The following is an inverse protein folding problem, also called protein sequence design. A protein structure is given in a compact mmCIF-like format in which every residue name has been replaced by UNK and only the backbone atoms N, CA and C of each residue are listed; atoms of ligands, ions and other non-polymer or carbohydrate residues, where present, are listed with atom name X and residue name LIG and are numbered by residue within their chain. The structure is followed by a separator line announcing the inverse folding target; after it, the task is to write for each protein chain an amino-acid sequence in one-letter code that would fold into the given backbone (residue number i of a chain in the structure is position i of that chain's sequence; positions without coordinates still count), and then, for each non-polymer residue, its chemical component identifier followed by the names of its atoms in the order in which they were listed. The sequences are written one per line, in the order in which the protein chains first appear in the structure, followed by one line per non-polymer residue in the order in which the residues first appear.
data_IF_746485381378
#
_entry.id   IF_746485381378
#
_cell.length_a   1.000
_cell.length_b   1.000
_cell.length_c   1.000
_cell.angle_alpha   90.00
_cell.angle_beta   90.00
_cell.angle_gamma   90.00
#
_symmetry.space_group_name_H-M   'P 1'
#
loop_
_entity.id
_entity.type
_entity.pdbx_description
1 polymer ?
#
# COMPACT_ATOMS: atom_id res chain seq x y z
N UNK A 1 -4.32 -25.33 14.81
CA UNK A 1 -3.20 -25.83 14.04
C UNK A 1 -3.17 -25.88 12.27
N UNK A 2 -2.56 -25.48 11.68
CA UNK A 2 -3.15 -24.95 10.31
C UNK A 2 -3.15 -26.62 9.18
N UNK A 3 -4.07 -27.02 9.24
CA UNK A 3 -3.90 -28.57 8.60
C UNK A 3 -3.18 -28.63 7.53
N UNK A 4 -3.10 -29.42 6.35
CA UNK A 4 -3.01 -29.85 5.22
C UNK A 4 -4.15 -29.66 4.52
N UNK A 5 -5.36 -30.35 4.90
CA UNK A 5 -6.81 -29.46 4.39
C UNK A 5 -6.70 -28.04 4.64
N UNK A 6 -6.63 -27.41 5.29
CA UNK A 6 -6.57 -26.07 5.13
C UNK A 6 -5.91 -25.60 4.21
N UNK A 7 -4.60 -25.92 3.95
CA UNK A 7 -3.71 -25.35 2.99
C UNK A 7 -3.99 -25.70 1.36
N UNK A 8 -4.97 -26.76 1.24
CA UNK A 8 -5.47 -26.87 -0.27
C UNK A 8 -6.18 -26.60 -0.22
N UNK A 9 -7.12 -25.41 0.50
CA UNK A 9 -7.87 -24.61 0.11
C UNK A 9 -7.61 -23.28 -0.40
N UNK A 10 -6.40 -23.12 -0.34
CA UNK A 10 -5.41 -22.10 -0.99
C UNK A 10 -4.34 -22.46 -1.73
N UNK A 11 -4.14 -22.29 -3.41
CA UNK A 11 -3.52 -23.38 -3.71
C UNK A 11 -2.54 -21.95 -5.09
N UNK A 12 -1.22 -22.44 -5.02
CA UNK A 12 -0.44 -21.47 -5.83
C UNK A 12 -0.93 -21.26 -6.40
N UNK A 13 -0.96 -19.98 -6.89
CA UNK A 13 -1.54 -19.33 -8.48
C UNK A 13 -0.32 -19.89 -9.41
N UNK A 14 -0.71 -19.62 -10.99
CA UNK A 14 -0.13 -20.66 -12.23
C UNK A 14 1.37 -19.70 -12.50
N UNK A 15 0.85 -18.31 -12.52
CA UNK A 15 1.55 -17.01 -12.33
C UNK A 15 2.28 -17.13 -11.18
N UNK A 16 4.55 -17.06 -10.95
CA UNK A 16 5.28 -17.22 -10.76
C UNK A 16 5.46 -15.73 -10.63
N UNK A 17 6.23 -15.33 -9.19
CA UNK A 17 7.07 -13.82 -9.00
C UNK A 17 8.54 -14.35 -8.57
N UNK A 18 9.36 -13.56 -9.51
CA UNK A 18 10.68 -13.77 -9.15
C UNK A 18 11.15 -12.72 -8.25
N UNK A 19 10.90 -12.93 -6.89
CA UNK A 19 11.91 -11.50 -6.00
C UNK A 19 12.89 -12.40 -5.45
N UNK A 20 13.89 -11.74 -4.76
CA UNK A 20 14.97 -12.68 -3.91
C UNK A 20 14.15 -13.82 -3.08
N UNK A 21 13.22 -13.26 -2.42
CA UNK A 21 12.63 -14.23 -1.29
C UNK A 21 11.70 -14.82 -1.56
N UNK A 22 11.58 -14.95 -2.89
CA UNK A 22 10.79 -15.92 -3.79
C UNK A 22 11.50 -16.98 -4.41
N UNK A 23 12.30 -16.85 -4.39
CA UNK A 23 13.65 -17.83 -5.40
C UNK A 23 13.20 -19.56 -4.50
N UNK A 24 13.21 -20.59 -5.07
CA UNK A 24 13.29 -21.86 -5.20
C UNK A 24 14.57 -22.42 -3.49
N UNK A 25 13.67 -23.01 -2.95
CA UNK A 25 14.73 -23.15 -1.32
C UNK A 25 14.65 -22.55 -0.59
N UNK A 26 14.19 -20.56 -0.85
CA UNK A 26 14.44 -20.21 0.57
C UNK A 26 13.43 -19.97 1.60
N UNK A 27 14.55 -20.12 2.84
CA UNK A 27 13.93 -19.73 4.23
C UNK A 27 13.22 -18.86 4.63
N UNK A 28 13.83 -17.54 3.75
CA UNK A 28 13.40 -16.30 4.15
C UNK A 28 13.41 -15.57 3.09
N UNK A 29 12.09 -14.29 3.53
CA UNK A 29 11.98 -13.19 2.46
C UNK A 29 12.64 -12.35 2.09
N UNK A 30 12.99 -11.43 1.11
CA UNK A 30 13.98 -10.80 0.51
C UNK A 30 14.47 -9.74 1.81
N UNK A 31 16.06 -10.03 2.34
CA UNK A 31 16.12 -9.02 3.49
C UNK A 31 16.37 -7.54 3.44
N UNK A 32 16.56 -6.97 4.59
CA UNK A 32 16.72 -5.51 4.04
C UNK A 32 18.57 -5.10 3.01
N UNK A 33 19.47 -6.11 3.56
CA UNK A 33 19.80 -6.11 2.43
C UNK A 33 20.09 -5.89 1.15
N UNK A 34 19.44 -7.29 0.91
CA UNK A 34 18.98 -7.63 -0.59
C UNK A 34 18.37 -6.51 -1.29
N UNK A 35 17.11 -6.22 -0.14
CA UNK A 35 15.91 -4.94 -0.78
C UNK A 35 17.02 -3.43 -1.06
N UNK A 36 18.10 -3.30 -0.88
CA UNK A 36 19.05 -2.41 -0.53
C UNK A 36 19.66 -2.66 -1.89
N UNK A 37 20.30 -3.66 -2.27
CA UNK A 37 21.52 -3.64 -3.58
C UNK A 37 19.89 -3.81 -4.71
N UNK A 38 19.02 -4.31 -4.55
CA UNK A 38 18.70 -4.33 -5.78
C UNK A 38 17.84 -3.12 -6.02
N UNK A 39 17.31 -2.15 -5.27
CA UNK A 39 16.87 -0.69 -5.47
C UNK A 39 18.40 0.17 -5.88
N UNK A 40 19.48 -0.35 -5.17
CA UNK A 40 20.78 0.55 -5.72
C UNK A 40 20.87 0.18 -7.91
N UNK A 41 20.46 -1.00 -7.92
CA UNK A 41 20.79 -1.18 -9.59
C UNK A 41 19.49 -0.92 -10.51
N UNK A 42 18.44 -0.46 -9.96
CA UNK A 42 17.19 0.10 -10.65
C UNK A 42 17.52 1.36 -11.39
N UNK A 43 18.30 2.77 -10.61
CA UNK A 43 19.06 3.70 -12.01
C UNK A 43 19.64 2.94 -13.31
N UNK A 44 20.45 2.19 -13.20
CA UNK A 44 21.29 1.78 -14.12
C UNK A 44 20.22 0.96 -15.26
N UNK A 45 18.96 1.31 -14.78
CA UNK A 45 18.48 0.86 -16.76
C UNK A 45 17.69 2.01 -16.85
N UNK A 46 18.10 2.97 -16.05
CA UNK A 46 17.55 4.00 -16.86
C UNK A 46 18.52 5.11 -16.99
N UNK A 47 19.90 4.89 -17.77
CA UNK A 47 20.64 5.66 -18.51
C UNK A 47 19.86 5.61 -20.13
N UNK A 48 19.71 6.96 -20.40
CA UNK A 48 19.44 7.04 -21.90
C UNK A 48 20.55 6.30 -22.67
N UNK A 49 19.80 5.07 -23.42
CA UNK A 49 20.57 4.44 -23.98
C UNK A 49 20.46 5.26 -25.39
N UNK A 50 21.69 5.49 -26.20
CA UNK A 50 21.54 6.22 -27.38
C UNK A 50 20.97 5.65 -28.55
N UNK A 51 20.20 4.90 -27.94
CA UNK A 51 19.06 4.08 -29.07
C UNK A 51 17.77 4.79 -29.22
N UNK A 52 17.41 5.18 -30.27
CA UNK A 52 16.51 6.20 -30.84
C UNK A 52 15.27 5.97 -30.42
N UNK A 53 14.93 5.89 -28.87
CA UNK A 53 13.33 5.05 -28.29
C UNK A 53 13.81 5.47 -27.05
N UNK A 54 13.95 6.60 -26.46
CA UNK A 54 14.05 7.34 -25.16
C UNK A 54 12.52 7.69 -25.17
N UNK A 55 12.16 7.07 -24.51
CA UNK A 55 10.60 7.16 -24.10
C UNK A 55 10.18 8.29 -23.22
N UNK A 56 11.37 8.77 -22.77
CA UNK A 56 11.03 10.48 -21.72
C UNK A 56 10.64 9.34 -20.27
N UNK A 57 10.82 8.00 -19.55
CA UNK A 57 10.81 7.76 -18.45
C UNK A 57 11.93 7.68 -17.66
N UNK A 58 11.75 8.00 -16.56
CA UNK A 58 12.82 8.50 -15.56
C UNK A 58 12.51 7.58 -14.11
N UNK A 59 13.55 6.84 -13.54
CA UNK A 59 13.57 6.07 -12.73
C UNK A 59 14.32 6.75 -11.33
N UNK A 60 14.07 7.02 -10.00
CA UNK A 60 15.32 6.87 -9.30
C UNK A 60 14.51 6.32 -7.86
N UNK A 61 16.10 5.85 -6.75
CA UNK A 61 15.88 5.98 -5.82
C UNK A 61 16.11 6.98 -5.06
N UNK A 62 15.02 7.34 -4.14
CA UNK A 62 15.06 8.11 -3.26
C UNK A 62 15.06 8.08 -1.77
N UNK A 63 15.85 8.64 -0.83
CA UNK A 63 16.58 8.50 0.53
C UNK A 63 14.98 9.46 1.25
N UNK A 64 13.64 8.39 1.82
CA UNK A 64 12.50 8.89 2.58
C UNK A 64 12.71 8.94 3.98
N UNK A 65 13.74 8.74 4.53
CA UNK A 65 13.98 8.97 5.58
C UNK A 65 14.96 7.83 6.19
N UNK A 66 15.24 7.90 7.56
CA UNK A 66 15.70 6.22 8.62
C UNK A 66 14.89 6.29 9.26
N UNK A 67 14.74 4.78 9.71
CA UNK A 67 14.11 4.12 10.80
C UNK A 67 14.40 4.85 12.14
N UNK A 68 13.69 3.81 13.42
CA UNK A 68 14.61 4.52 14.89
C UNK A 68 15.83 3.86 14.81
N UNK A 69 16.61 2.73 14.68
CA UNK A 69 17.69 2.49 14.38
C UNK A 69 18.53 2.74 13.23
N UNK A 70 18.12 3.70 12.84
CA UNK A 70 18.78 4.37 11.61
C UNK A 70 19.14 3.48 10.37
N UNK A 71 18.32 2.15 10.12
CA UNK A 71 18.10 1.56 8.92
C UNK A 71 17.07 2.42 7.58
N UNK A 72 17.58 3.00 6.50
CA UNK A 72 17.23 3.64 5.37
C UNK A 72 15.78 3.07 5.03
N UNK A 73 14.93 4.03 5.00
CA UNK A 73 13.52 4.08 4.23
C UNK A 73 13.38 4.55 2.99
N UNK A 74 13.54 3.67 1.90
CA UNK A 74 13.48 3.94 0.30
C UNK A 74 12.31 4.35 -0.12
N UNK A 75 12.50 5.07 -1.19
CA UNK A 75 10.85 4.98 -2.16
C UNK A 75 11.30 5.25 -3.88
N UNK A 76 10.60 5.02 -4.25
CA UNK A 76 11.05 4.79 -5.92
C UNK A 76 10.13 5.66 -6.82
N UNK A 77 10.47 6.40 -6.80
CA UNK A 77 9.66 7.56 -7.89
C UNK A 77 10.27 7.33 -9.70
N UNK A 78 8.62 6.92 -10.46
CA UNK A 78 8.66 6.56 -11.84
C UNK A 78 8.07 7.53 -12.52
N UNK A 79 8.47 8.30 -13.25
CA UNK A 79 7.36 9.11 -14.15
C UNK A 79 8.39 9.19 -15.78
N UNK A 80 7.51 9.62 -16.63
CA UNK A 80 7.71 10.25 -17.74
C UNK A 80 7.26 11.38 -17.85
N UNK A 81 8.91 12.15 -17.56
CA UNK A 81 9.00 13.82 -17.26
C UNK A 81 10.42 13.97 -18.41
N UNK A 82 10.20 15.59 -18.19
CA UNK A 82 12.00 15.58 -18.20
C UNK A 82 13.19 15.28 -17.40
N UNK A 83 12.33 15.79 -15.83
CA UNK A 83 13.39 15.35 -14.25
C UNK A 83 12.38 14.69 -13.48
N UNK A 84 12.73 14.23 -12.14
CA UNK A 84 11.92 13.85 -10.98
C UNK A 84 11.57 14.80 -9.96
N UNK A 85 12.13 16.14 -10.52
CA UNK A 85 11.53 17.34 -9.41
C UNK A 85 10.20 17.09 -9.10
N UNK A 86 9.66 18.08 -7.84
CA UNK A 86 8.54 17.86 -7.67
C UNK A 86 7.67 18.67 -8.38
N UNK A 87 8.41 19.96 -9.22
CA UNK A 87 7.62 20.83 -10.00
C UNK A 87 7.55 20.45 -11.70
N UNK A 88 8.57 19.52 -12.29
CA UNK A 88 8.93 18.83 -13.28
C UNK A 88 7.41 17.98 -13.09
N UNK A 89 7.31 17.24 -12.05
CA UNK A 89 6.40 16.42 -11.80
C UNK A 89 4.57 16.67 -11.88
N UNK A 90 4.42 17.72 -11.24
CA UNK A 90 3.41 19.03 -11.36
C UNK A 90 3.18 19.46 -12.52
N UNK A 91 4.31 19.54 -13.71
CA UNK A 91 3.88 20.14 -15.23
C UNK A 91 3.46 19.14 -15.98
N UNK A 92 3.60 17.73 -15.56
CA UNK A 92 3.15 16.65 -16.41
C UNK A 92 1.56 16.46 -16.11
N UNK A 93 0.92 17.36 -15.30
CA UNK A 93 -0.75 17.18 -14.82
C UNK A 93 -1.24 16.00 -14.91
N UNK A 94 -0.09 14.98 -14.40
CA UNK A 94 -0.75 13.58 -14.02
C UNK A 94 -0.60 13.21 -12.56
N UNK A 95 -2.09 12.75 -12.11
CA UNK A 95 -2.19 12.46 -10.91
C UNK A 95 -1.07 11.01 -10.75
N UNK A 96 -0.53 11.57 -9.17
CA UNK A 96 0.54 10.60 -8.55
C UNK A 96 -0.13 9.59 -7.31
N UNK A 97 0.65 8.40 -7.97
CA UNK A 97 -0.20 6.88 -7.02
C UNK A 97 1.10 6.63 -6.19
N UNK A 98 1.11 6.61 -4.82
CA UNK A 98 1.78 6.14 -4.27
C UNK A 98 1.64 4.94 -3.48
N UNK A 99 2.13 3.74 -3.44
CA UNK A 99 1.82 2.42 -2.62
C UNK A 99 2.75 2.50 -1.66
N UNK A 100 2.27 1.84 -0.69
CA UNK A 100 3.05 1.85 0.79
C UNK A 100 3.50 0.05 1.18
N UNK A 101 4.40 -0.70 1.27
CA UNK A 101 4.20 -1.55 2.09
C UNK A 101 5.49 -1.84 3.32
N UNK A 102 5.08 -2.60 3.99
CA UNK A 102 6.03 -3.20 4.66
C UNK A 102 6.01 -2.15 5.68
N UNK A 103 4.49 -1.73 6.15
CA UNK A 103 4.44 -0.71 7.56
C UNK A 103 4.66 -1.83 8.86
N UNK A 104 4.13 -3.02 8.65
CA UNK A 104 4.45 -4.40 9.21
C UNK A 104 5.40 -4.97 9.39
N UNK A 105 6.76 -5.28 10.15
CA UNK A 105 7.68 -6.08 9.65
C UNK A 105 7.26 -7.26 9.64
N UNK A 106 6.56 -7.97 10.13
CA UNK A 106 5.92 -9.63 10.02
C UNK A 106 4.88 -9.44 8.90
N UNK A 107 4.94 -8.40 7.83
CA UNK A 107 4.27 -8.37 6.25
C UNK A 107 4.61 -7.89 5.16
N UNK A 108 5.76 -9.49 5.45
CA UNK A 108 6.80 -9.23 4.36
C UNK A 108 5.97 -9.56 3.02
N UNK A 109 5.41 -10.17 2.39
CA UNK A 109 4.70 -10.27 1.26
C UNK A 109 4.29 -8.92 0.37
N UNK A 110 3.97 -7.86 1.07
CA UNK A 110 3.69 -6.90 0.66
C UNK A 110 4.67 -5.98 0.18
N UNK A 111 6.03 -6.27 0.54
CA UNK A 111 7.71 -6.26 -0.13
C UNK A 111 8.10 -6.74 -1.22
N UNK A 112 7.50 -7.93 -1.07
CA UNK A 112 7.84 -8.33 -2.02
C UNK A 112 7.16 -8.85 -3.45
N UNK A 113 5.51 -7.67 -2.92
CA UNK A 113 4.59 -7.63 -4.80
C UNK A 113 5.18 -6.25 -4.71
N UNK A 114 5.79 -5.34 -4.44
CA UNK A 114 6.32 -4.37 -5.13
C UNK A 114 7.38 -4.59 -5.13
N UNK A 115 8.44 -5.21 -5.12
CA UNK A 115 9.45 -5.82 -5.92
C UNK A 115 8.94 -6.86 -6.84
N UNK A 116 8.00 -7.16 -7.48
CA UNK A 116 7.57 -7.65 -8.47
C UNK A 116 6.45 -6.82 -9.62
N UNK A 117 6.32 -5.18 -8.99
CA UNK A 117 5.74 -4.63 -9.49
C UNK A 117 7.12 -3.66 -10.06
N UNK A 118 8.47 -3.66 -9.22
CA UNK A 118 9.59 -2.97 -9.93
C UNK A 118 10.03 -3.49 -11.02
N UNK A 119 9.96 -4.89 -11.36
CA UNK A 119 10.24 -5.65 -12.71
C UNK A 119 9.27 -5.32 -13.82
N UNK A 120 8.56 -4.62 -13.28
CA UNK A 120 7.24 -4.46 -14.11
C UNK A 120 7.82 -2.55 -14.94
N UNK A 121 8.26 -2.08 -14.47
CA UNK A 121 9.31 -0.92 -15.10
C UNK A 121 9.98 -1.05 -15.86
N UNK A 122 10.70 -2.27 -16.35
CA UNK A 122 11.75 -2.64 -17.11
C UNK A 122 11.35 -2.21 -18.96
N UNK A 123 12.17 -2.61 -20.08
CA UNK A 123 11.22 -1.53 -20.86
C UNK A 123 10.29 -3.23 -21.40
N UNK A 124 9.24 -3.19 -22.27
CA UNK A 124 8.34 -3.81 -22.07
C UNK A 124 7.38 -4.31 -21.19
N UNK A 125 7.94 -3.62 -19.79
CA UNK A 125 7.10 -3.96 -18.87
C UNK A 125 5.87 -3.88 -18.72
N UNK A 126 4.48 -4.05 -18.00
CA UNK A 126 3.63 -3.73 -17.34
C UNK A 126 2.92 -2.31 -16.92
N UNK A 127 4.45 -1.75 -16.02
CA UNK A 127 3.82 -0.26 -15.86
C UNK A 127 4.33 0.59 -16.74
N UNK A 128 5.52 0.53 -17.39
CA UNK A 128 5.95 1.15 -18.88
C UNK A 128 4.75 2.20 -19.18
N UNK A 129 4.23 1.35 -20.17
CA UNK A 129 2.98 2.48 -20.91
C UNK A 129 1.94 3.34 -19.54
N UNK A 130 2.23 2.98 -18.70
CA UNK A 130 0.96 3.35 -17.41
C UNK A 130 1.76 4.72 -16.92
N UNK A 131 3.14 5.36 -17.15
CA UNK A 131 3.80 6.15 -17.19
C UNK A 131 3.10 6.99 -18.46
N UNK A 132 2.54 6.97 -18.99
CA UNK A 132 1.73 8.02 -19.69
C UNK A 132 1.21 9.03 -19.51
N UNK A 133 0.16 8.47 -18.23
CA UNK A 133 -0.78 8.82 -17.85
C UNK A 133 -1.04 9.21 -16.38
N UNK A 134 0.20 8.43 -15.42
CA UNK A 134 0.58 8.64 -13.94
C UNK A 134 1.58 8.89 -13.39
N UNK A 135 2.06 9.41 -12.64
CA UNK A 135 3.54 9.10 -11.43
C UNK A 135 3.23 8.12 -10.64
N UNK A 136 4.20 7.93 -10.49
CA UNK A 136 4.42 6.41 -9.81
C UNK A 136 5.39 6.58 -8.39
N UNK A 137 4.65 6.79 -7.39
CA UNK A 137 5.51 6.47 -5.44
C UNK A 137 6.08 5.24 -5.21
N UNK A 138 6.89 4.12 -5.23
CA UNK A 138 6.63 3.42 -4.61
C UNK A 138 7.62 2.99 -3.31
N UNK A 139 7.30 2.61 -1.91
CA UNK A 139 7.49 2.39 -0.88
C UNK A 139 7.72 0.80 -0.36
N UNK A 140 9.09 0.36 -0.98
CA UNK A 140 8.80 -1.18 -0.67
C UNK A 140 8.97 -1.78 0.76
N UNK A 141 9.51 -0.79 1.68
CA UNK A 141 9.32 -1.25 3.30
C UNK A 141 9.30 0.31 4.27
N UNK A 142 8.24 0.09 4.79
CA UNK A 142 8.22 1.69 5.28
C UNK A 142 8.86 0.96 6.83
N UNK A 143 8.92 0.03 7.28
CA UNK A 143 9.45 -0.78 8.51
C UNK A 143 10.75 -1.59 8.56
N UNK A 144 11.94 -1.02 8.19
CA UNK A 144 12.85 -1.78 8.02
C UNK A 144 13.20 -2.75 9.55
N UNK A 145 13.05 -2.31 10.71
CA UNK A 145 13.14 -2.49 11.92
C UNK A 145 12.34 -3.71 12.70
N UNK A 146 11.26 -3.68 12.34
CA UNK A 146 9.98 -4.16 12.33
C UNK A 146 10.29 -5.73 11.66
N UNK A 147 10.58 -5.72 10.21
CA UNK A 147 11.05 -6.53 9.52
C UNK A 147 12.30 -7.45 10.22
N UNK A 148 13.29 -6.59 10.46
CA UNK A 148 14.62 -7.22 11.17
C UNK A 148 14.55 -8.27 12.39
N UNK A 149 13.36 -8.05 13.00
CA UNK A 149 13.04 -8.48 14.35
C UNK A 149 11.94 -9.28 14.08
N UNK A 150 11.28 -9.22 12.71
CA UNK A 150 9.70 -10.58 12.23
C UNK A 150 8.45 -9.34 13.56
N UNK A 151 8.40 -8.32 13.47
CA UNK A 151 7.62 -7.98 14.52
C UNK A 151 6.77 -6.90 13.96
N UNK A 152 5.35 -6.78 14.06
CA UNK A 152 3.93 -6.04 13.46
C UNK A 152 4.83 -4.37 13.78
N UNK A 153 5.24 -4.33 15.08
CA UNK A 153 5.49 -2.73 15.13
C UNK A 153 7.02 -2.22 15.18
N UNK A 154 7.14 -1.54 15.06
CA UNK A 154 8.71 -0.26 14.86
C UNK A 154 9.59 -0.80 16.06
N UNK A 155 10.67 -0.19 16.46
CA UNK A 155 11.53 -0.37 17.21
C UNK A 155 10.82 -0.44 18.17
N UNK A 156 10.55 0.46 18.99
CA UNK A 156 10.10 0.94 20.43
C UNK A 156 8.74 0.44 20.06
N UNK A 157 8.08 -0.43 19.91
CA UNK A 157 6.75 -1.09 19.80
C UNK A 157 5.52 -0.35 19.27
N UNK A 158 5.84 0.79 18.55
CA UNK A 158 4.87 1.36 17.96
C UNK A 158 4.02 0.90 16.63
N UNK A 159 2.74 1.07 16.68
CA UNK A 159 1.84 0.32 15.51
C UNK A 159 1.89 1.30 14.55
N UNK A 160 3.00 1.24 13.41
CA UNK A 160 3.13 1.70 12.21
C UNK A 160 2.32 2.69 11.22
N UNK A 161 1.17 1.34 11.36
CA UNK A 161 -0.23 1.70 10.46
C UNK A 161 -1.08 2.54 11.48
N UNK A 162 -1.17 3.18 12.59
CA UNK A 162 -1.85 3.57 13.29
C UNK A 162 -1.19 4.95 14.30
N UNK A 163 0.29 5.38 13.38
CA UNK A 163 0.91 6.31 14.01
C UNK A 163 0.78 7.45 12.85
N UNK A 164 -0.21 7.56 11.49
CA UNK A 164 -0.35 8.53 10.48
C UNK A 164 -0.61 10.02 11.30
N UNK A 165 -1.48 9.96 11.97
CA UNK A 165 -1.74 11.29 12.99
C UNK A 165 -0.86 11.67 13.73
N UNK A 166 -0.44 10.89 14.76
CA UNK A 166 0.47 11.46 15.87
C UNK A 166 1.98 11.44 15.12
N UNK A 167 2.55 10.93 14.61
CA UNK A 167 3.68 11.02 13.63
C UNK A 167 4.47 10.91 14.71
N UNK A 168 4.56 10.01 15.73
CA UNK A 168 5.50 9.73 16.88
C UNK A 168 7.03 9.11 16.23
N UNK A 169 6.70 8.58 15.42
CA UNK A 169 7.64 7.48 14.54
C UNK A 169 7.90 8.47 13.81
N UNK A 170 9.86 7.78 13.26
CA UNK A 170 10.75 8.68 12.35
C UNK A 170 10.25 7.77 10.51
N UNK A 171 9.39 6.38 10.94
CA UNK A 171 8.87 6.08 9.51
C UNK A 171 7.06 6.74 9.05
N UNK A 172 7.03 7.18 10.38
CA UNK A 172 5.38 7.97 9.99
C UNK A 172 5.71 9.54 9.65
N UNK A 173 6.69 9.91 10.18
CA UNK A 173 7.18 10.96 9.92
C UNK A 173 7.83 11.00 8.13
N UNK A 174 8.60 10.19 7.70
CA UNK A 174 9.50 9.70 6.42
C UNK A 174 7.42 9.47 5.70
N UNK A 175 6.93 8.89 5.69
CA UNK A 175 6.08 8.81 4.49
C UNK A 175 4.97 10.10 4.62
N UNK A 176 5.03 11.10 6.06
CA UNK A 176 4.24 11.85 5.94
C UNK A 176 4.60 12.96 4.82
N UNK A 177 6.23 13.14 5.26
CA UNK A 177 7.21 14.09 4.11
C UNK A 177 6.90 13.79 2.75
N UNK A 178 6.72 12.40 2.14
CA UNK A 178 6.66 11.88 0.78
C UNK A 178 5.33 12.28 0.56
N UNK A 179 4.48 12.64 1.37
CA UNK A 179 2.96 12.97 0.96
C UNK A 179 2.34 14.16 0.68
N UNK A 180 3.74 15.07 1.56
CA UNK A 180 3.66 16.34 1.53
C UNK A 180 4.07 16.87 0.20
N UNK A 181 5.30 16.31 0.36
CA UNK A 181 6.08 16.48 -1.23
C UNK A 181 5.69 16.23 -2.41
N UNK A 182 5.00 15.38 -2.78
CA UNK A 182 4.54 14.82 -4.13
C UNK A 182 3.15 14.71 -3.95
N UNK A 183 2.21 14.89 -2.97
CA UNK A 183 0.69 15.21 -2.87
C UNK A 183 -0.04 14.19 -3.72
N UNK A 184 0.15 12.81 -3.52
CA UNK A 184 -0.47 11.65 -4.34
C UNK A 184 -1.71 11.98 -4.50
N UNK A 185 -2.46 11.80 -5.73
CA UNK A 185 -3.84 11.83 -5.55
C UNK A 185 -4.56 9.99 -5.20
N UNK A 186 -3.76 9.17 -4.88
CA UNK A 186 -3.94 7.80 -4.54
C UNK A 186 -3.09 7.57 -3.54
N UNK A 187 -3.58 6.70 -2.87
CA UNK A 187 -2.68 6.20 -1.74
C UNK A 187 -2.82 4.81 -1.35
N UNK A 188 -2.09 3.72 -1.81
CA UNK A 188 -2.61 2.18 -1.14
C UNK A 188 -1.80 1.76 -0.23
N UNK A 189 -2.37 1.35 0.90
CA UNK A 189 -1.83 0.73 2.06
C UNK A 189 -1.59 -0.79 1.79
N UNK A 190 -0.42 -1.38 1.70
CA UNK A 190 -0.27 -2.69 1.34
C UNK A 190 0.35 -3.47 2.53
N UNK A 191 -0.32 -4.42 3.18
CA UNK A 191 -0.08 -5.29 3.97
C UNK A 191 -0.66 -6.69 4.32
N UNK A 192 -0.24 -7.21 5.48
CA UNK A 192 -1.19 -8.64 5.41
C UNK A 192 -1.72 -8.77 6.79
N UNK A 193 -2.64 -9.61 6.61
CA UNK A 193 -3.31 -10.11 8.17
C UNK A 193 -2.91 -11.47 8.83
N UNK A 194 -3.27 -11.58 10.19
CA UNK A 194 -3.22 -12.89 10.44
C UNK A 194 -4.33 -14.13 9.90
N UNK A 195 -3.73 -15.14 9.31
CA UNK A 195 -4.64 -15.84 9.17
C UNK A 195 -5.18 -16.74 10.30
N UNK A 196 -4.35 -16.70 11.31
CA UNK A 196 -4.96 -17.93 12.70
C UNK A 196 -5.27 -16.71 13.54
N UNK A 197 -4.20 -15.82 14.43
CA UNK A 197 -4.09 -15.18 15.59
C UNK A 197 -5.25 -15.19 16.35
N UNK A 198 -5.70 -14.17 16.59
CA UNK A 198 -7.22 -13.41 17.21
C UNK A 198 -8.63 -14.22 16.73
N UNK A 199 -8.11 -14.78 15.53
CA UNK A 199 -9.75 -15.45 14.64
C UNK A 199 -9.30 -16.84 15.66
N UNK A 200 -8.12 -17.24 15.37
CA UNK A 200 -8.29 -18.81 16.28
C UNK A 200 -8.41 -18.70 17.56
N UNK A 201 -8.02 -18.33 18.18
CA UNK A 201 -7.74 -17.79 20.06
C UNK A 201 -9.53 -17.56 20.28
N UNK A 202 -10.19 -16.81 19.64
CA UNK A 202 -11.59 -16.06 19.87
C UNK A 202 -12.40 -17.19 19.41
N UNK A 203 -12.36 -17.75 18.38
CA UNK A 203 -13.74 -18.56 17.59
C UNK A 203 -13.12 -19.91 17.35
N UNK A 204 -11.92 -20.33 17.62
CA UNK A 204 -10.82 -22.05 17.21
C UNK A 204 -11.41 -21.92 15.31
N UNK A 205 -11.24 -21.22 14.95
CA UNK A 205 -11.58 -20.91 13.36
C UNK A 205 -10.16 -20.10 13.14
N UNK A 206 -10.12 -20.05 11.34
CA UNK A 206 -9.08 -19.52 9.92
C UNK A 206 -9.62 -18.75 9.83
N UNK A 207 -9.35 -17.39 8.87
CA UNK A 207 -9.74 -16.59 8.10
C UNK A 207 -10.07 -17.28 6.87
N UNK A 208 -10.91 -16.98 5.92
CA UNK A 208 -11.35 -18.32 4.68
C UNK A 208 -10.89 -17.31 3.49
N UNK A 209 -10.95 -15.95 3.53
CA UNK A 209 -10.16 -14.87 2.51
C UNK A 209 -9.08 -15.06 2.08
N UNK A 210 -8.79 -14.73 1.07
CA UNK A 210 -7.05 -14.44 0.60
C UNK A 210 -7.30 -13.02 0.71
N UNK A 211 -7.77 -11.82 0.51
CA UNK A 211 -7.75 -10.48 0.53
C UNK A 211 -8.44 -9.75 1.29
N UNK A 212 -7.95 -9.11 2.23
CA UNK A 212 -8.70 -7.75 3.04
C UNK A 212 -8.70 -6.82 2.21
N UNK A 213 -9.40 -5.93 1.96
CA UNK A 213 -9.87 -4.60 1.08
C UNK A 213 -10.63 -3.45 1.60
N UNK A 214 -10.44 -2.88 1.72
CA UNK A 214 -10.93 -0.98 2.04
C UNK A 214 -10.52 0.02 1.80
N UNK A 215 -11.38 1.29 1.24
CA UNK A 215 -11.14 2.21 1.24
C UNK A 215 -11.35 3.17 2.88
N UNK A 216 -11.03 4.45 2.24
CA UNK A 216 -11.00 5.48 3.59
C UNK A 216 -12.27 5.43 3.83
N UNK A 217 -12.62 5.58 5.18
CA UNK A 217 -14.36 5.70 5.50
C UNK A 217 -14.49 6.76 6.60
N UNK A 218 -12.83 7.21 7.06
CA UNK A 218 -12.90 8.16 8.13
C UNK A 218 -13.92 9.32 7.96
N UNK A 219 -14.33 9.98 9.24
CA UNK A 219 -15.34 10.90 9.14
C UNK A 219 -14.48 12.66 8.60
N UNK A 220 -15.46 13.59 8.17
CA UNK A 220 -14.41 14.53 7.68
C UNK A 220 -13.91 14.47 6.24
N UNK A 221 -13.75 13.39 5.70
CA UNK A 221 -13.28 13.18 4.53
C UNK A 221 -14.35 13.84 3.53
N UNK A 222 -14.01 14.14 2.41
CA UNK A 222 -14.91 14.89 1.46
C UNK A 222 -15.82 13.44 0.62
N UNK A 223 -17.07 13.47 0.63
CA UNK A 223 -17.86 13.09 -0.27
C UNK A 223 -17.69 12.44 -1.75
N UNK A 224 -17.47 13.40 -2.06
CA UNK A 224 -16.71 13.09 -3.87
C UNK A 224 -15.44 11.80 -3.72
N UNK A 225 -14.39 12.41 -2.52
CA UNK A 225 -13.03 11.63 -2.85
C UNK A 225 -13.61 9.82 -1.83
N UNK A 226 -14.24 9.86 -1.53
CA UNK A 226 -15.14 8.95 -0.50
C UNK A 226 -15.84 8.07 -1.45
N UNK A 227 -16.78 8.12 -2.56
CA UNK A 227 -17.43 7.85 -3.62
C UNK A 227 -16.63 7.63 -5.05
N UNK A 228 -15.55 8.09 -5.21
CA UNK A 228 -14.72 8.19 -6.36
C UNK A 228 -14.06 6.96 -5.54
N UNK A 229 -13.33 6.62 -4.35
CA UNK A 229 -12.53 5.88 -3.85
C UNK A 229 -13.32 4.17 -3.73
N UNK A 230 -14.59 4.50 -3.71
CA UNK A 230 -15.61 2.88 -4.07
C UNK A 230 -15.36 2.37 -4.97
N UNK A 231 -16.30 3.46 -5.73
CA UNK A 231 -16.81 3.30 -7.52
C UNK A 231 -15.76 3.10 -8.45
N UNK A 232 -14.39 4.04 -8.25
CA UNK A 232 -13.07 3.84 -9.17
C UNK A 232 -12.24 2.89 -9.22
N UNK A 233 -12.15 2.59 -7.77
CA UNK A 233 -11.11 1.74 -7.36
C UNK A 233 -11.29 0.23 -6.18
N UNK A 234 -12.17 0.54 -5.39
CA UNK A 234 -12.45 -0.55 -4.40
C UNK A 234 -13.30 -1.75 -5.62
N UNK A 235 -14.64 -1.18 -5.82
CA UNK A 235 -14.95 -2.08 -6.91
C UNK A 235 -14.18 -2.91 -7.80
N UNK A 236 -13.65 -2.07 -9.04
CA UNK A 236 -12.65 -2.93 -9.90
C UNK A 236 -11.79 -3.44 -9.33
N UNK A 237 -10.92 -3.06 -7.91
CA UNK A 237 -10.42 -3.89 -7.01
C UNK A 237 -10.73 -5.24 -6.88
N UNK A 238 -11.97 -5.15 -6.37
CA UNK A 238 -12.48 -7.07 -5.56
C UNK A 238 -12.77 -7.63 -6.63
N UNK A 239 -13.66 -6.92 -7.76
CA UNK A 239 -13.50 -7.69 -9.25
C UNK A 239 -12.43 -8.06 -9.72
N UNK A 240 -11.64 -7.87 -10.09
CA UNK A 240 -10.47 -8.18 -9.88
C UNK A 240 -9.41 -9.70 -9.82
N UNK A 241 -9.84 -8.81 -8.16
CA UNK A 241 -9.48 -10.70 -7.26
C UNK A 241 -10.22 -11.38 -7.35
N UNK A 242 -11.99 -11.04 -7.54
CA UNK A 242 -12.49 -12.36 -7.89
C UNK A 242 -12.17 -13.09 -9.10
N UNK A 243 -11.82 -12.14 -10.09
CA UNK A 243 -11.67 -13.21 -11.45
C UNK A 243 -10.14 -13.53 -11.34
N UNK A 244 -9.33 -13.52 -10.60
CA UNK A 244 -8.10 -14.32 -10.11
C UNK A 244 -8.15 -15.22 -9.50
N UNK A 245 -9.50 -16.13 -8.87
CA UNK A 245 -9.98 -16.58 -8.06
C UNK A 245 -9.78 -16.63 -6.58
N UNK A 246 -9.52 -15.73 -6.25
CA UNK A 246 -9.30 -14.56 -4.47
C UNK A 246 -10.01 -14.71 -3.99
N UNK A 247 -10.39 -14.94 -2.67
CA UNK A 247 -11.82 -14.24 -1.93
C UNK A 247 -11.11 -13.54 -1.61
N UNK A 248 -12.23 -11.92 -1.39
CA UNK A 248 -11.97 -10.90 -0.94
C UNK A 248 -13.33 -10.78 0.53
N UNK A 249 -12.79 -9.71 1.17
CA UNK A 249 -13.64 -9.63 2.31
C UNK A 249 -13.13 -7.66 3.15
N UNK A 250 -13.93 -7.65 3.75
CA UNK A 250 -13.44 -6.15 4.61
C UNK A 250 -12.24 -6.19 5.13
N UNK A 251 -11.79 -5.60 5.76
CA UNK A 251 -10.83 -5.46 7.11
C UNK A 251 -11.27 -5.44 7.79
N UNK A 252 -11.58 -6.39 8.95
CA UNK A 252 -12.11 -6.09 10.09
C UNK A 252 -11.16 -6.86 11.04
N UNK A 253 -11.00 -6.63 12.61
CA UNK A 253 -10.47 -7.64 13.49
C UNK A 253 -11.40 -8.16 14.43
N UNK A 254 -11.58 -9.16 15.27
CA UNK A 254 -12.02 -9.61 16.31
C UNK A 254 -11.97 -8.39 17.29
N UNK A 255 -13.34 -8.39 17.63
CA UNK A 255 -13.24 -7.45 19.04
C UNK A 255 -14.30 -8.06 19.84
N UNK A 256 -13.66 -8.07 21.60
CA UNK A 256 -14.82 -8.53 22.65
C UNK A 256 -14.06 -9.41 23.13
N UNK A 257 -14.72 -10.52 24.23
CA UNK A 257 -14.45 -11.41 24.88
C UNK A 257 -15.73 -12.68 24.32
N UNK A 258 -15.40 -13.77 24.26
CA UNK A 258 -16.25 -14.87 24.12
C UNK A 258 -18.02 -15.19 23.62
N UNK A 259 -18.50 -14.14 24.83
CA UNK A 259 -19.63 -14.06 24.83
C UNK A 259 -20.24 -12.54 23.98
N UNK A 260 -19.32 -11.81 23.86
CA UNK A 260 -19.48 -10.63 23.29
C UNK A 260 -18.74 -10.28 21.91
N UNK A 261 -18.07 -11.56 21.43
CA UNK A 261 -17.54 -11.88 19.99
C UNK A 261 -17.92 -11.03 18.67
N UNK A 262 -17.56 -9.90 18.70
CA UNK A 262 -17.65 -9.29 17.17
C UNK A 262 -16.96 -9.09 16.14
N UNK A 263 -17.00 -8.04 15.32
CA UNK A 263 -15.54 -7.49 14.69
C UNK A 263 -15.75 -6.30 14.26
N UNK A 264 -14.77 -5.45 14.74
CA UNK A 264 -14.92 -4.05 14.24
C UNK A 264 -13.89 -3.75 13.18
N UNK A 265 -14.49 -2.64 12.23
CA UNK A 265 -13.32 -2.36 11.45
C UNK A 265 -12.74 -1.39 11.49
N UNK A 266 -11.38 -1.62 11.31
CA UNK A 266 -10.38 -0.92 11.53
C UNK A 266 -10.06 0.58 11.43
N UNK A 267 -11.77 0.53 10.30
CA UNK A 267 -10.95 2.11 8.93
C UNK A 267 -11.43 3.06 9.20
N UNK A 268 -12.40 3.69 9.88
CA UNK A 268 -13.04 4.82 10.67
C UNK A 268 -12.04 6.16 11.28
N UNK A 269 -10.71 4.84 11.85
CA UNK A 269 -9.92 6.02 12.58
C UNK A 269 -8.97 6.92 11.96
N UNK A 270 -9.12 8.25 11.80
CA UNK A 270 -7.96 9.26 11.46
C UNK A 270 -6.53 8.94 11.89
N UNK A 271 -6.36 7.73 12.34
CA UNK A 271 -4.82 7.39 12.43
C UNK A 271 -3.93 6.29 11.13
N UNK A 272 -4.94 5.33 10.17
CA UNK A 272 -4.19 4.89 9.54
C UNK A 272 -4.10 5.87 8.01
N UNK A 273 -2.74 5.50 7.29
CA UNK A 273 -2.22 5.51 5.92
C UNK A 273 -3.32 6.23 4.70
N UNK A 274 -4.51 5.15 4.46
CA UNK A 274 -5.32 5.76 3.73
C UNK A 274 -6.43 6.63 4.57
N UNK A 275 -6.91 6.60 5.77
CA UNK A 275 -7.81 8.36 6.16
C UNK A 275 -6.90 8.82 6.26
N UNK A 276 -5.77 9.14 6.33
CA UNK A 276 -4.77 10.48 6.28
C UNK A 276 -4.87 11.12 4.41
N UNK A 277 -4.53 10.40 4.08
CA UNK A 277 -4.64 10.79 2.61
C UNK A 277 -6.31 10.94 1.97
N UNK A 278 -7.09 10.50 2.78
CA UNK A 278 -8.36 10.52 2.24
C UNK A 278 -8.70 12.49 3.29
N UNK A 279 -8.34 12.64 4.09
CA UNK A 279 -8.04 13.98 4.70
C UNK A 279 -7.80 15.04 4.20
N UNK A 280 -6.35 14.65 3.09
CA UNK A 280 -5.78 15.46 2.16
C UNK A 280 -6.46 15.29 0.91
N UNK A 281 -7.83 14.85 0.69
CA UNK A 281 -8.50 14.77 -0.77
C UNK A 281 -7.99 13.78 -1.16
N UNK A 282 -7.23 12.74 -1.26
CA UNK A 282 -6.48 11.47 -1.85
C UNK A 282 -7.80 10.40 -1.54
N UNK A 283 -7.24 9.59 -2.80
CA UNK A 283 -7.69 8.24 -2.60
C UNK A 283 -7.21 7.51 -1.90
N UNK A 284 -7.86 6.78 -0.69
CA UNK A 284 -7.32 6.24 0.37
C UNK A 284 -7.33 4.62 -0.03
N UNK A 285 -6.70 3.81 0.21
CA UNK A 285 -6.77 2.22 -0.04
C UNK A 285 -6.30 1.55 1.02
N UNK A 286 -6.39 0.62 1.70
CA UNK A 286 -5.82 -0.33 2.22
C UNK A 286 -6.53 -2.16 1.46
N UNK A 287 -5.36 -2.55 1.25
CA UNK A 287 -5.19 -4.28 0.80
C UNK A 287 -4.23 -4.76 1.67
N UNK A 288 -4.90 -5.93 1.95
CA UNK A 288 -4.34 -6.81 2.94
C UNK A 288 -4.00 -8.58 2.40
N UNK A 289 -3.01 -8.81 2.63
CA UNK A 289 -2.83 -10.30 1.99
C UNK A 289 -3.22 -11.74 3.47
N UNK A 290 -3.87 -12.71 3.03
CA UNK A 290 -3.45 -13.30 4.38
C UNK A 290 -2.46 -14.22 4.91
N UNK A 291 -1.93 -14.37 5.63
CA UNK A 291 -1.17 -14.61 5.86
C UNK A 291 0.73 -14.28 6.91
N UNK A 292 0.22 -12.77 7.56
CA UNK A 292 1.77 -12.40 8.09
C UNK A 292 2.31 -13.27 9.69
N UNK A 293 1.25 -14.50 9.78
CA UNK A 293 1.52 -15.53 10.64
C UNK A 293 2.19 -16.97 10.29
N UNK A 294 2.00 -16.83 8.57
CA UNK A 294 2.54 -18.22 7.93
C UNK A 294 4.21 -18.12 7.65
N UNK A 295 4.88 -17.89 7.89
CA UNK A 295 6.18 -17.74 7.20
C UNK A 295 6.40 -17.90 5.71
N UNK A 296 6.61 -18.39 5.23
CA UNK A 296 6.57 -18.48 3.82
C UNK A 296 5.38 -19.16 2.80
N UNK A 297 4.88 -20.00 4.00
CA UNK A 297 3.60 -20.90 3.65
C UNK A 297 3.15 -19.85 2.85
N UNK A 298 2.42 -20.15 1.23
CA UNK A 298 1.62 -19.50 0.26
C UNK A 298 1.96 -17.92 0.38
N UNK A 299 3.36 -18.41 0.17
CA UNK A 299 4.35 -16.96 -0.56
C UNK A 299 3.76 -16.34 -2.06
N UNK A 300 3.87 -17.36 -2.86
CA UNK A 300 3.40 -16.86 -4.07
C UNK A 300 1.94 -16.21 -4.33
N UNK A 301 0.80 -17.34 -3.43
CA UNK A 301 -0.58 -16.94 -4.08
C UNK A 301 -0.73 -15.09 -2.87
N UNK A 302 0.26 -15.08 -1.48
CA UNK A 302 -0.43 -13.55 -1.28
C UNK A 302 0.60 -12.54 -1.79
N UNK A 303 1.77 -13.07 -2.54
CA UNK A 303 2.26 -11.78 -3.14
C UNK A 303 1.49 -11.39 -4.96
N UNK A 304 0.64 -12.62 -5.27
CA UNK A 304 0.09 -12.40 -6.73
C UNK A 304 -1.52 -11.64 -5.66
N UNK A 305 -2.14 -12.04 -4.66
CA UNK A 305 -3.17 -11.42 -4.63
C UNK A 305 -3.13 -9.60 -4.51
N UNK A 306 -1.90 -9.52 -3.54
CA UNK A 306 -1.16 -8.26 -3.63
C UNK A 306 -0.91 -7.53 -4.87
N UNK A 307 -0.36 -8.28 -6.43
CA UNK A 307 -0.14 -7.79 -6.96
C UNK A 307 -0.72 -7.15 -8.04
N UNK A 308 -2.19 -7.92 -7.80
CA UNK A 308 -3.62 -8.30 -8.60
C UNK A 308 -4.08 -6.58 -8.27
N UNK A 309 -4.03 -6.34 -6.71
CA UNK A 309 -4.55 -5.43 -6.05
C UNK A 309 -3.93 -4.10 -6.35
N UNK A 310 -2.76 -4.23 -5.91
CA UNK A 310 -2.20 -2.78 -7.02
C UNK A 310 -1.92 -2.54 -8.18
N UNK A 311 -2.14 -4.05 -9.35
CA UNK A 311 -2.53 -3.72 -10.80
C UNK A 311 -3.64 -3.12 -10.90
N UNK A 312 -4.85 -3.50 -10.47
CA UNK A 312 -6.18 -3.01 -10.39
C UNK A 312 -6.05 -1.30 -9.83
N UNK A 313 -5.42 -1.12 -8.90
CA UNK A 313 -5.42 0.67 -8.17
C UNK A 313 -4.70 1.31 -9.33
N UNK A 314 -3.48 0.72 -10.03
CA UNK A 314 -3.46 1.42 -11.60
C UNK A 314 -3.47 1.97 -12.85
N UNK A 315 -4.51 0.86 -13.17
CA UNK A 315 -5.14 0.41 -14.26
C UNK A 315 -6.61 1.76 -13.59
N UNK A 316 -6.91 1.43 -12.79
CA UNK A 316 -8.06 2.67 -12.44
C UNK A 316 -7.50 4.14 -12.19
N UNK A 317 -6.40 4.31 -11.71
CA UNK A 317 -5.97 5.82 -11.59
C UNK A 317 -5.34 6.05 -13.39
N UNK A 318 -4.71 5.40 -13.84
CA UNK A 318 -4.47 5.36 -15.35
C UNK A 318 -5.82 5.89 -16.06
N UNK A 319 -6.45 5.14 -16.29
CA UNK A 319 -8.01 5.30 -17.16
C UNK A 319 -8.75 6.34 -16.42
N UNK A 320 -8.60 6.68 -15.19
CA UNK A 320 -8.99 8.10 -14.81
C UNK A 320 -8.62 8.89 -14.08
N UNK A 321 -6.81 9.15 -14.68
CA UNK A 321 -6.04 10.30 -14.40
C UNK A 321 -6.54 11.56 -14.37
N UNK A 322 -7.39 12.18 -15.04
CA UNK A 322 -8.49 13.38 -15.53
C UNK A 322 -9.44 13.40 -14.49
N UNK A 323 -10.27 12.65 -13.98
CA UNK A 323 -11.02 12.56 -13.32
C UNK A 323 -10.84 13.05 -11.91
N UNK A 324 -9.61 12.29 -11.86
CA UNK A 324 -8.95 12.65 -10.48
C UNK A 324 -8.55 13.68 -10.13
N UNK A 325 -8.03 14.56 -10.68
CA UNK A 325 -7.70 15.78 -11.15
C UNK A 325 -8.63 16.61 -10.81
N UNK A 326 -9.86 16.62 -11.32
CA UNK A 326 -10.90 17.36 -11.26
C UNK A 326 -11.61 17.03 -9.58
N UNK A 327 -11.44 15.58 -9.30
CA UNK A 327 -12.13 15.41 -7.81
C UNK A 327 -11.22 16.50 -6.83
N UNK A 328 -9.84 16.12 -7.13
CA UNK A 328 -9.11 16.64 -5.77
C UNK A 328 -9.34 18.43 -5.93
N UNK A 329 -9.83 18.35 -7.30
CA UNK A 329 -9.57 20.33 -7.45
C UNK A 329 -10.82 20.62 -6.44
N UNK A 330 -12.11 19.90 -6.99
CA UNK A 330 -13.34 19.64 -6.76
C UNK A 330 -13.31 20.33 -4.79
N UNK A 331 -13.01 18.84 -4.64
CA UNK A 331 -13.02 18.85 -3.01
C UNK A 331 -12.18 19.88 -2.03
N UNK A 332 -10.86 20.40 -2.25
CA UNK A 332 -10.01 21.09 -1.72
C UNK A 332 -10.74 22.79 -2.41
N UNK A 333 -11.78 23.35 -3.20
CA UNK A 333 -12.13 24.41 -3.59
C UNK A 333 -13.62 23.79 -2.55
N UNK A 334 -13.81 22.72 -2.68
CA UNK A 334 -15.73 23.31 -1.40
C UNK A 334 -15.26 23.12 -0.03
N UNK A 335 -14.23 22.60 0.01
CA UNK A 335 -14.07 22.73 1.82
C UNK A 335 -12.96 23.81 1.88
N UNK A 336 -13.05 24.62 1.09
CA UNK A 336 -12.40 26.13 1.10
C UNK A 336 -13.21 26.86 1.74
N UNK A 337 -14.37 26.97 0.42
CA UNK A 337 -15.76 27.11 0.38
C UNK A 337 -16.51 27.65 2.11
N UNK A 338 -16.12 25.89 2.26
CA UNK A 338 -17.45 26.35 4.02
C UNK A 338 -16.34 25.68 5.03
N UNK A 339 -15.21 26.61 5.37
CA UNK A 339 -14.05 26.76 6.20
C UNK A 339 -14.67 27.89 6.92
N UNK A 340 -14.81 27.60 8.29
CA UNK A 340 -16.30 28.53 9.04
C UNK A 340 -17.26 28.36 8.94
N UNK A 341 -18.04 27.98 8.14
CA UNK A 341 -19.40 27.52 8.00
C UNK A 341 -19.82 26.52 8.22
N UNK A 342 -19.43 25.15 8.71
CA UNK A 342 -19.75 23.84 8.89
C UNK A 342 -19.53 23.27 10.05
N UNK A 343 -20.08 21.99 10.39
CA UNK A 343 -19.52 21.76 11.06
C UNK A 343 -18.83 20.41 11.40
N UNK A 344 -17.77 20.67 12.43
CA UNK A 344 -16.81 19.32 11.79
C UNK A 344 -17.28 18.52 12.99
N UNK A 345 -17.30 17.37 12.50
CA UNK A 345 -17.20 16.00 13.45
C UNK A 345 -15.87 16.05 14.11
N UNK A 346 -16.07 16.00 15.59
CA UNK A 346 -15.32 15.83 16.64
C UNK A 346 -15.31 14.39 17.17
N UNK A 347 -14.51 13.78 17.06
CA UNK A 347 -14.60 12.16 18.14
C UNK A 347 -13.50 12.53 19.26
N UNK A 348 -13.97 12.42 20.57
CA UNK A 348 -13.37 12.44 21.66
C UNK A 348 -13.84 11.16 22.66
N UNK A 349 -13.10 10.79 22.86
CA UNK A 349 -12.93 9.47 24.12
C UNK A 349 -12.47 10.36 25.39
N UNK A 350 -12.93 9.95 26.30
CA UNK A 350 -12.55 9.94 27.80
C UNK A 350 -12.51 11.14 28.07
N UNK A 351 -12.96 12.43 27.81
CA UNK A 351 -12.98 14.03 28.26
C UNK A 351 -13.94 13.79 29.41
N UNK A 352 -13.41 13.36 30.70
CA UNK A 352 -13.73 13.90 31.95
C UNK A 352 -13.63 15.38 32.78
#
# INVERSE_FOLDING_TARGET
PYSAAVAALFPEPDQRYRTPGLAPERSSFTSNAELAELLQQLPQHSTPSTSSSDDGVRIAVLPAGNSQNGRAIAAVLAAQSADLTPSSLDATQRPMVMIVAGQQGNAPASTEAVLALLQELDDGGLLRPMLRHINLLLVPRANPDGFETQQATTANGTDLRHDHLRLQTPEARALAQLITLYRPAVVLDAGEFAALGPTQTRFNATRANDMGVQYAMTANAHEFVTKAAKEWFFQPMTSRLAQAGLRTDALAEPTGNSAEAGFAMDTVQPTTLANIAALKNAIGLTVQSRGSDLGLLHAQRRVHGLVQAMLSVLDSASTRARDLAQVATFASRDIASQACQGNLLVQAQGVH
#
